data_IF_352123595245
#
_entry.id   IF_352123595245
#
_cell.length_a   1.000
_cell.length_b   1.000
_cell.length_c   1.000
_cell.angle_alpha   90.00
_cell.angle_beta   90.00
_cell.angle_gamma   90.00
#
_symmetry.space_group_name_H-M   'P 1'
#
loop_
_entity.id
_entity.type
_entity.pdbx_description
1 polymer ?
#
# COMPACT_ATOMS: atom_id res chain seq x y z
N UNK A 1 36.94 46.98 -49.98
CA UNK A 1 35.88 46.96 -48.69
C UNK A 1 35.44 44.89 -48.52
N UNK A 2 36.21 44.51 -47.93
CA UNK A 2 35.80 42.93 -47.50
C UNK A 2 34.68 43.28 -46.17
N UNK A 3 33.65 42.76 -46.83
CA UNK A 3 32.34 42.64 -45.31
C UNK A 3 32.35 41.10 -45.05
N UNK A 4 33.02 40.91 -43.36
CA UNK A 4 33.02 40.01 -42.90
C UNK A 4 31.82 39.64 -42.07
N UNK A 5 31.25 38.52 -42.69
CA UNK A 5 29.87 37.78 -41.57
C UNK A 5 30.49 37.70 -40.44
N UNK A 6 30.03 37.86 -39.61
CA UNK A 6 30.35 37.54 -37.64
C UNK A 6 28.99 36.16 -37.95
N UNK A 7 29.60 35.11 -37.75
CA UNK A 7 29.11 33.90 -37.48
C UNK A 7 28.50 34.09 -36.03
N UNK A 8 26.96 34.29 -35.60
CA UNK A 8 26.84 34.86 -34.22
C UNK A 8 27.00 32.49 -33.67
N UNK A 9 27.72 32.51 -33.02
CA UNK A 9 28.17 31.54 -32.18
C UNK A 9 26.82 31.31 -31.47
N UNK A 10 26.18 29.80 -31.44
CA UNK A 10 24.78 29.42 -30.32
C UNK A 10 25.72 29.37 -28.99
N UNK A 11 25.60 29.90 -28.36
CA UNK A 11 25.99 29.52 -27.02
C UNK A 11 25.66 28.38 -26.36
N UNK A 12 26.04 27.25 -25.55
CA UNK A 12 24.92 26.23 -25.31
C UNK A 12 24.52 26.88 -24.13
N UNK A 13 23.05 27.02 -24.39
CA UNK A 13 22.48 27.21 -22.98
C UNK A 13 22.57 26.29 -21.90
N UNK A 14 22.78 26.73 -20.54
CA UNK A 14 22.83 25.19 -19.40
C UNK A 14 21.77 24.68 -19.28
N UNK A 15 21.95 23.39 -19.48
CA UNK A 15 20.83 22.69 -18.76
C UNK A 15 20.11 23.06 -18.58
N UNK A 16 18.32 23.15 -17.92
CA UNK A 16 17.81 23.71 -17.39
C UNK A 16 17.79 22.85 -16.55
N UNK A 17 17.72 23.47 -14.89
CA UNK A 17 18.19 22.71 -13.53
C UNK A 17 16.72 21.74 -13.36
N UNK A 18 16.39 20.60 -12.85
CA UNK A 18 15.59 19.82 -12.68
C UNK A 18 15.60 19.58 -11.08
N UNK A 19 14.17 20.66 -10.95
CA UNK A 19 13.98 20.37 -9.70
C UNK A 19 13.19 19.09 -9.12
N UNK A 20 13.98 18.44 -8.64
CA UNK A 20 12.83 17.18 -8.14
C UNK A 20 12.19 17.55 -7.27
N UNK A 21 10.68 16.47 -7.03
CA UNK A 21 9.79 16.78 -5.87
C UNK A 21 10.79 16.41 -4.68
N UNK A 22 10.07 16.71 -3.21
CA UNK A 22 10.49 16.09 -1.99
C UNK A 22 9.78 15.09 -1.73
N UNK A 23 9.86 14.13 -0.66
CA UNK A 23 9.26 12.81 -0.62
C UNK A 23 7.81 13.04 -0.02
N UNK A 24 7.97 14.90 0.95
CA UNK A 24 6.37 14.95 1.34
C UNK A 24 5.31 15.22 0.14
N UNK A 25 6.05 16.23 -0.38
CA UNK A 25 5.25 16.56 -1.74
C UNK A 25 4.91 14.72 -2.60
N UNK A 26 5.60 14.08 -2.71
CA UNK A 26 4.81 12.56 -3.87
C UNK A 26 4.40 12.04 -2.80
N UNK A 27 4.19 11.68 -1.04
CA UNK A 27 3.86 11.30 -0.37
C UNK A 27 1.97 11.91 -0.16
N UNK A 28 2.21 12.82 -0.54
CA UNK A 28 1.12 13.91 -0.24
C UNK A 28 0.24 13.78 -1.91
N UNK A 29 0.74 13.61 -3.03
CA UNK A 29 0.17 13.17 -4.72
C UNK A 29 -0.04 11.84 -4.08
N UNK A 30 0.27 10.34 -3.90
CA UNK A 30 0.27 9.18 -3.70
C UNK A 30 -1.03 9.10 -2.60
N UNK A 31 -1.10 9.54 -1.75
CA UNK A 31 -2.58 10.01 -0.89
C UNK A 31 -3.43 10.26 -1.53
N UNK A 32 -3.19 11.59 -1.66
CA UNK A 32 -4.77 11.69 -2.66
C UNK A 32 -5.06 10.94 -3.68
N UNK A 33 -4.31 10.40 -4.34
CA UNK A 33 -4.92 9.27 -5.76
C UNK A 33 -5.55 8.03 -4.68
N UNK A 34 -5.05 7.47 -3.98
CA UNK A 34 -5.27 6.63 -2.94
C UNK A 34 -6.93 6.97 -2.88
N UNK A 35 -6.78 8.05 -2.24
CA UNK A 35 -8.22 8.63 -1.18
C UNK A 35 -8.99 8.81 -2.59
N UNK A 36 -8.94 9.59 -3.61
CA UNK A 36 -9.63 9.59 -4.93
C UNK A 36 -9.58 8.14 -5.62
N UNK A 37 -8.86 7.38 -5.63
CA UNK A 37 -9.18 5.92 -6.76
C UNK A 37 -10.53 5.04 -6.03
N UNK A 38 -12.03 5.11 -6.95
CA UNK A 38 -12.60 4.00 -6.75
C UNK A 38 -12.21 2.66 -6.78
N UNK A 39 -11.01 2.16 -7.55
CA UNK A 39 -10.74 0.81 -7.66
C UNK A 39 -9.83 0.88 -6.22
N UNK A 40 -9.40 1.77 -5.34
CA UNK A 40 -9.10 1.38 -4.28
C UNK A 40 -10.03 1.74 -2.94
N UNK A 41 -11.33 1.55 -3.14
CA UNK A 41 -12.12 1.38 -2.05
C UNK A 41 -12.10 0.10 -1.20
N UNK A 42 -11.94 -1.20 -1.33
CA UNK A 42 -11.90 -2.19 -0.67
C UNK A 42 -10.55 -2.38 0.08
N UNK A 43 -9.04 -1.67 -0.54
CA UNK A 43 -7.87 -1.37 0.04
C UNK A 43 -8.11 -0.07 1.24
N UNK A 44 -9.07 0.55 0.84
CA UNK A 44 -9.23 1.25 2.23
C UNK A 44 -9.78 0.64 3.30
N UNK A 45 -10.56 0.24 2.71
CA UNK A 45 -11.65 -0.53 4.12
C UNK A 45 -11.32 -1.37 4.99
N UNK A 46 -10.18 -1.91 3.79
CA UNK A 46 -9.30 -3.05 4.89
C UNK A 46 -8.27 -2.38 5.64
N UNK A 47 -7.43 -1.34 4.87
CA UNK A 47 -6.41 -0.22 6.02
C UNK A 47 -6.93 0.40 6.77
N UNK A 48 -8.50 0.69 7.20
CA UNK A 48 -8.91 1.09 8.29
C UNK A 48 -9.01 -0.16 9.23
N UNK A 49 -9.70 -1.64 8.78
CA UNK A 49 -9.43 -2.55 9.76
C UNK A 49 -8.62 -2.77 10.29
N UNK A 50 -7.52 -2.65 9.32
CA UNK A 50 -6.45 -3.00 10.10
C UNK A 50 -5.34 -1.99 10.76
N UNK A 51 -5.72 -0.94 10.31
CA UNK A 51 -4.88 -0.10 11.01
C UNK A 51 -5.71 1.18 12.11
N UNK A 52 -7.20 0.61 12.63
CA UNK A 52 -8.34 0.87 13.22
C UNK A 52 -8.52 2.52 12.85
N UNK A 53 -9.50 3.29 13.76
CA UNK A 53 -9.50 4.75 13.22
C UNK A 53 -8.04 5.81 13.42
N UNK A 54 -7.26 5.33 13.89
CA UNK A 54 -6.09 6.08 14.27
C UNK A 54 -5.22 5.63 13.13
N UNK A 55 -4.87 4.35 12.39
CA UNK A 55 -4.02 3.69 11.32
C UNK A 55 -4.17 4.61 9.52
N UNK A 56 -2.84 4.85 9.20
CA UNK A 56 -3.25 5.58 8.37
C UNK A 56 -1.61 4.83 7.10
N UNK A 57 -2.07 5.05 5.90
CA UNK A 57 -0.57 4.67 5.23
C UNK A 57 0.28 5.61 5.06
N UNK A 58 1.54 5.38 5.19
CA UNK A 58 2.50 6.23 4.85
C UNK A 58 3.40 5.91 3.80
N UNK A 59 4.35 6.48 2.81
CA UNK A 59 4.59 5.99 1.67
C UNK A 59 6.46 6.30 2.19
N UNK A 60 7.24 5.51 1.78
CA UNK A 60 8.60 4.87 1.93
C UNK A 60 9.38 5.53 0.75
N UNK A 61 9.54 6.64 0.25
CA UNK A 61 10.25 6.63 -0.86
C UNK A 61 11.34 6.61 -0.91
N UNK A 62 11.94 5.58 -2.42
CA UNK A 62 13.37 4.63 -2.13
C UNK A 62 13.67 5.34 -3.14
N UNK A 63 13.51 5.81 -4.65
CA UNK A 63 14.07 6.36 -6.06
C UNK A 63 13.01 7.39 -6.47
N UNK A 64 13.63 8.44 -7.12
CA UNK A 64 12.46 9.39 -7.82
C UNK A 64 13.93 9.38 -9.03
N UNK A 65 12.95 9.08 -10.51
CA UNK A 65 13.94 9.38 -11.66
C UNK A 65 12.78 10.24 -12.50
N UNK A 66 13.56 10.66 -13.28
CA UNK A 66 12.99 11.95 -14.22
C UNK A 66 12.96 11.48 -15.74
N UNK A 67 11.54 12.15 -15.98
CA UNK A 67 11.41 11.10 -17.27
C UNK A 67 10.43 11.95 -18.68
N UNK A 68 11.43 13.08 -18.34
CA UNK A 68 11.57 14.26 -19.49
C UNK A 68 10.12 15.01 -19.33
N UNK A 69 9.52 15.07 -18.26
CA UNK A 69 8.18 15.55 -17.54
C UNK A 69 7.77 14.88 -16.30
N UNK A 70 7.15 14.04 -16.27
CA UNK A 70 6.66 13.56 -15.30
C UNK A 70 8.43 12.78 -14.40
N UNK A 71 8.13 12.62 -13.02
CA UNK A 71 9.13 11.70 -12.46
C UNK A 71 8.64 10.62 -12.26
N UNK A 72 9.43 9.45 -11.73
CA UNK A 72 8.59 8.21 -11.73
C UNK A 72 9.28 7.76 -10.40
N UNK A 73 8.51 7.51 -9.33
CA UNK A 73 8.89 7.19 -7.98
C UNK A 73 8.79 5.61 -7.70
N UNK A 74 9.65 5.39 -7.15
CA UNK A 74 9.65 3.94 -6.38
C UNK A 74 9.52 3.75 -5.49
N UNK A 75 8.94 3.45 -4.62
CA UNK A 75 8.01 3.71 -2.70
C UNK A 75 7.48 2.27 -2.50
N UNK A 76 7.49 2.05 -1.27
CA UNK A 76 6.55 1.26 -0.71
C UNK A 76 5.33 1.70 0.38
N UNK A 77 4.56 0.86 0.44
CA UNK A 77 3.25 1.17 1.28
C UNK A 77 3.27 0.59 2.95
N UNK A 78 3.63 1.66 4.21
CA UNK A 78 3.74 0.91 5.15
C UNK A 78 2.49 1.68 5.47
N UNK A 79 1.66 0.43 6.66
CA UNK A 79 0.60 0.55 7.62
C UNK A 79 1.41 0.30 8.80
N UNK A 80 0.89 2.43 9.05
CA UNK A 80 1.41 2.67 10.54
C UNK A 80 -0.33 2.40 11.43
N UNK A 81 0.16 1.52 12.62
CA UNK A 81 -1.39 1.07 13.63
C UNK A 81 -1.91 1.91 14.06
N UNK A 82 -2.93 1.89 14.49
CA UNK A 82 -3.77 3.14 15.21
C UNK A 82 -4.34 2.02 16.89
N UNK A 83 -4.05 1.22 16.40
CA UNK A 83 -4.20 0.02 17.49
C UNK A 83 -3.14 -1.30 17.90
N UNK A 84 -3.61 -2.12 18.69
CA UNK A 84 -2.55 -3.27 18.93
C UNK A 84 -2.93 -3.65 17.59
N UNK A 85 -1.66 -4.51 16.92
CA UNK A 85 -1.93 -5.98 15.98
C UNK A 85 -3.31 -7.25 16.55
N UNK A 86 -3.23 -7.87 17.65
CA UNK A 86 -4.11 -8.27 17.83
C UNK A 86 -5.43 -8.11 17.89
N UNK A 87 -5.47 -6.49 18.01
CA UNK A 87 -6.81 -5.92 18.02
C UNK A 87 -7.74 -6.05 16.53
N UNK A 88 -6.53 -5.65 15.74
CA UNK A 88 -6.92 -5.75 14.32
C UNK A 88 -6.69 -7.05 13.38
N UNK A 89 -6.28 -8.08 14.14
CA UNK A 89 -6.24 -9.31 13.61
C UNK A 89 -8.25 -9.55 13.92
N UNK A 90 -8.55 -9.20 15.63
CA UNK A 90 -9.51 -9.49 15.52
C UNK A 90 -10.73 -9.24 14.97
N UNK A 91 -10.51 -7.59 14.78
CA UNK A 91 -11.85 -6.78 13.71
C UNK A 91 -11.54 -7.67 11.89
N UNK A 92 -10.65 -7.80 11.76
CA UNK A 92 -10.27 -8.43 10.44
C UNK A 92 -11.17 -9.91 10.26
N UNK A 93 -10.32 -10.68 10.99
CA UNK A 93 -11.13 -12.13 11.31
C UNK A 93 -12.66 -12.38 11.55
N UNK A 94 -13.04 -11.11 12.20
CA UNK A 94 -14.42 -11.12 12.41
C UNK A 94 -15.36 -10.52 11.24
N UNK A 95 -14.87 -9.50 10.15
CA UNK A 95 -15.66 -9.88 8.42
C UNK A 95 -15.09 -11.18 7.67
N UNK A 96 -14.38 -12.32 8.53
CA UNK A 96 -14.35 -13.20 7.52
C UNK A 96 -15.47 -14.41 7.92
N UNK A 97 -15.48 -14.22 9.62
CA UNK A 97 -16.66 -14.92 9.65
C UNK A 97 -18.05 -14.57 9.76
N UNK A 98 -19.23 -15.48 9.07
CA UNK A 98 -20.80 -15.11 8.51
C UNK A 98 -21.06 -14.24 10.13
N UNK A 99 -21.79 -13.74 10.45
CA UNK A 99 -22.52 -12.94 11.39
C UNK A 99 -23.31 -14.23 11.97
N UNK A 100 -24.10 -14.86 11.38
CA UNK A 100 -24.86 -16.09 12.11
C UNK A 100 -23.61 -17.34 13.28
N UNK A 101 -22.30 -17.29 12.05
CA UNK A 101 -21.47 -17.62 13.37
C UNK A 101 -21.08 -17.49 14.19
N UNK A 102 -20.65 -16.02 14.04
CA UNK A 102 -19.90 -15.19 15.03
C UNK A 102 -20.62 -15.03 15.96
N UNK A 103 -21.79 -14.63 15.74
CA UNK A 103 -22.55 -14.70 17.05
C UNK A 103 -22.77 -15.84 18.03
N UNK A 104 -22.97 -17.47 17.71
CA UNK A 104 -22.54 -18.73 18.49
C UNK A 104 -20.80 -18.47 18.73
N UNK A 105 -20.03 -18.05 18.53
CA UNK A 105 -18.60 -18.01 19.03
C UNK A 105 -18.13 -17.51 20.54
N UNK A 106 -18.13 -18.00 21.58
CA UNK A 106 -17.88 -17.73 23.11
C UNK A 106 -17.13 -17.05 22.83
N UNK A 107 -17.51 -15.52 23.04
CA UNK A 107 -16.22 -14.46 23.30
C UNK A 107 -15.81 -13.88 22.06
N UNK A 108 -15.98 -12.41 21.77
CA UNK A 108 -15.43 -11.59 20.32
C UNK A 108 -14.04 -11.65 21.04
N UNK A 109 -13.28 -13.19 20.85
CA UNK A 109 -11.42 -12.71 21.06
C UNK A 109 -11.25 -13.57 20.07
N UNK A 110 -9.49 -12.96 19.84
CA UNK A 110 -8.96 -13.18 18.65
C UNK A 110 -8.55 -14.96 18.40
N UNK A 111 -8.61 -15.61 19.38
CA UNK A 111 -8.11 -17.02 19.61
C UNK A 111 -9.92 -18.05 19.24
N UNK A 112 -10.75 -17.21 19.68
CA UNK A 112 -11.95 -18.16 18.92
C UNK A 112 -11.96 -17.64 17.45
N UNK A 113 -12.29 -16.55 17.10
CA UNK A 113 -12.35 -16.43 15.83
C UNK A 113 -10.73 -16.88 14.46
N UNK A 114 -9.82 -17.01 15.47
CA UNK A 114 -8.42 -17.77 14.73
C UNK A 114 -8.92 -19.25 14.35
N UNK A 115 -9.54 -19.35 15.41
CA UNK A 115 -9.90 -21.04 16.34
C UNK A 115 -11.08 -21.56 14.42
N UNK A 116 -11.70 -21.08 14.87
CA UNK A 116 -13.22 -20.87 13.64
C UNK A 116 -12.61 -21.21 12.64
N UNK A 117 -11.81 -20.22 11.90
CA UNK A 117 -10.92 -20.44 10.55
C UNK A 117 -10.50 -21.22 10.14
N UNK A 118 -9.80 -21.56 11.00
CA UNK A 118 -8.80 -22.58 11.11
C UNK A 118 -9.43 -24.44 11.11
N UNK A 119 -11.01 -24.00 11.60
CA UNK A 119 -11.85 -25.18 11.49
C UNK A 119 -12.58 -24.82 10.21
N UNK A 120 -12.75 -23.95 9.24
CA UNK A 120 -13.46 -23.88 8.20
C UNK A 120 -11.98 -24.57 7.13
N UNK A 121 -10.94 -24.13 7.20
CA UNK A 121 -9.72 -24.40 6.20
C UNK A 121 -9.95 -26.02 6.09
N UNK A 122 -9.63 -26.44 7.81
CA UNK A 122 -9.74 -28.04 7.33
C UNK A 122 -10.38 -28.66 7.30
N UNK A 123 -12.07 -28.16 6.79
CA UNK A 123 -13.00 -28.38 6.32
C UNK A 123 -13.50 -28.13 4.97
N UNK A 124 -12.77 -27.38 4.10
CA UNK A 124 -12.52 -26.68 2.81
C UNK A 124 -11.34 -27.53 2.25
N UNK A 125 -11.05 -28.50 3.44
CA UNK A 125 -9.87 -29.37 2.28
C UNK A 125 -10.39 -30.69 1.64
N UNK A 126 -12.01 -31.02 2.05
CA UNK A 126 -12.79 -31.36 1.78
C UNK A 126 -13.26 -31.87 0.20
N UNK A 127 -13.41 -29.77 0.24
CA UNK A 127 -14.40 -29.64 -1.26
C UNK A 127 -13.31 -28.82 -2.22
N UNK A 128 -12.34 -28.23 -1.27
CA UNK A 128 -11.47 -27.79 -2.40
C UNK A 128 -10.27 -27.26 -1.91
N UNK A 129 -9.06 -27.99 -1.63
CA UNK A 129 -7.95 -28.07 -1.35
C UNK A 129 -6.97 -26.56 -1.75
N UNK A 130 -7.55 -26.19 -2.82
CA UNK A 130 -7.18 -24.61 -3.35
C UNK A 130 -7.56 -23.45 -1.92
N UNK A 131 -8.65 -23.35 -1.78
CA UNK A 131 -9.46 -22.84 -0.76
C UNK A 131 -8.95 -22.57 0.62
N UNK A 132 -8.76 -23.82 0.77
CA UNK A 132 -8.49 -24.05 2.62
C UNK A 132 -6.79 -23.97 2.59
N UNK A 133 -5.94 -24.13 1.40
CA UNK A 133 -4.68 -23.59 1.70
C UNK A 133 -3.93 -22.07 1.45
N UNK A 134 -5.08 -21.83 0.38
CA UNK A 134 -5.32 -19.91 0.82
C UNK A 134 -5.41 -19.55 2.19
N UNK A 135 -6.75 -19.70 2.69
CA UNK A 135 -6.96 -19.39 4.02
C UNK A 135 -6.37 -19.83 4.98
N UNK A 136 -5.41 -20.80 4.89
CA UNK A 136 -4.33 -21.21 5.90
C UNK A 136 -2.99 -20.09 5.82
N UNK A 137 -2.86 -19.79 4.58
CA UNK A 137 -1.81 -19.07 4.28
C UNK A 137 -2.08 -17.45 4.85
N UNK A 138 -3.32 -16.91 4.61
CA UNK A 138 -3.33 -16.07 5.09
C UNK A 138 -3.56 -15.99 6.30
N UNK A 139 -4.02 -16.52 7.63
CA UNK A 139 -3.80 -16.47 8.96
C UNK A 139 -2.72 -16.45 8.98
N UNK A 140 -1.53 -17.39 8.71
CA UNK A 140 -0.47 -17.60 8.62
C UNK A 140 -0.01 -15.98 8.74
N UNK A 141 0.00 -15.48 7.50
CA UNK A 141 1.03 -14.72 7.41
C UNK A 141 0.33 -13.20 7.86
N UNK A 142 -1.34 -13.06 8.03
CA UNK A 142 -1.46 -12.00 8.99
C UNK A 142 -0.89 -12.44 10.34
N UNK A 143 -1.22 -13.35 11.01
CA UNK A 143 -0.45 -13.54 12.04
C UNK A 143 0.85 -13.26 12.33
N UNK A 144 1.67 -13.66 11.70
CA UNK A 144 2.98 -13.32 11.16
C UNK A 144 3.44 -11.71 11.57
N UNK A 145 2.59 -10.97 10.91
CA UNK A 145 2.52 -9.65 10.29
C UNK A 145 1.89 -8.90 11.72
N UNK A 146 1.17 -8.97 12.23
CA UNK A 146 0.12 -8.15 13.18
C UNK A 146 0.13 -8.51 14.30
N UNK A 147 0.67 -9.97 14.92
CA UNK A 147 -0.50 -10.33 16.33
C UNK A 147 0.80 -9.27 17.30
N UNK A 148 1.65 -9.49 17.20
CA UNK A 148 2.77 -8.79 18.10
C UNK A 148 3.16 -7.09 17.99
N UNK A 149 2.48 -6.90 17.54
CA UNK A 149 2.60 -5.15 16.58
C UNK A 149 1.85 -4.83 18.07
N UNK A 150 2.33 -3.63 18.11
CA UNK A 150 2.04 -2.30 19.03
C UNK A 150 1.44 -1.33 17.98
N UNK A 151 0.41 -0.71 19.08
CA UNK A 151 0.03 0.67 18.17
C UNK A 151 1.46 1.47 17.88
N UNK A 152 0.90 2.26 16.79
CA UNK A 152 2.35 3.68 16.51
C UNK A 152 3.40 1.95 15.62
N UNK A 153 3.35 0.81 15.36
CA UNK A 153 4.06 0.15 14.61
C UNK A 153 4.17 0.03 13.18
N UNK A 154 5.18 0.06 12.01
CA UNK A 154 5.02 0.13 10.71
C UNK A 154 5.11 -1.34 10.31
N UNK A 155 3.87 -1.37 9.74
CA UNK A 155 4.51 -2.76 8.86
C UNK A 155 3.94 -2.48 7.60
N UNK A 156 5.12 -3.18 6.57
CA UNK A 156 5.59 -2.80 5.26
C UNK A 156 4.16 -3.76 4.49
N UNK A 157 2.82 -3.73 3.82
CA UNK A 157 2.06 -4.03 3.37
C UNK A 157 2.19 -4.29 1.94
N UNK A 158 2.73 -3.51 1.09
CA UNK A 158 3.23 -3.70 0.21
C UNK A 158 4.46 -3.24 -0.17
N UNK A 159 5.62 -3.86 -1.09
CA UNK A 159 7.00 -3.42 -1.57
C UNK A 159 6.59 -3.22 -2.88
N UNK A 160 7.96 -2.27 -3.59
CA UNK A 160 8.20 -2.38 -4.88
C UNK A 160 7.53 -1.46 -5.50
N UNK A 161 6.66 -0.52 -5.34
CA UNK A 161 5.71 0.18 -5.72
C UNK A 161 6.04 1.29 -6.51
N UNK A 162 5.59 1.66 -7.45
CA UNK A 162 5.70 2.72 -8.63
C UNK A 162 4.48 3.84 -8.96
N UNK A 163 4.67 4.51 -9.36
CA UNK A 163 4.30 5.84 -9.67
C UNK A 163 4.77 7.00 -10.46
N UNK A 164 3.61 7.35 -11.18
CA UNK A 164 4.13 8.65 -12.20
C UNK A 164 3.63 9.65 -11.70
N UNK A 165 4.83 10.69 -11.50
CA UNK A 165 4.32 11.93 -10.68
C UNK A 165 4.47 12.75 -11.46
N UNK A 166 3.48 13.23 -11.88
CA UNK A 166 3.37 14.45 -13.06
C UNK A 166 3.12 15.65 -12.12
N UNK A 167 3.87 16.86 -12.26
CA UNK A 167 3.65 18.68 -13.10
C UNK A 167 1.96 18.60 -12.65
N UNK A 168 1.24 19.14 -11.68
CA UNK A 168 0.17 20.15 -12.43
C UNK A 168 -0.42 21.42 -11.70
N UNK A 169 -1.36 21.96 -12.34
CA UNK A 169 -1.49 23.72 -12.19
C UNK A 169 -1.74 23.66 -10.87
N UNK A 170 -1.97 23.08 -9.85
CA UNK A 170 -2.52 23.05 -8.13
C UNK A 170 -1.68 21.67 -7.32
N UNK A 171 -0.27 21.14 -7.81
CA UNK A 171 0.63 20.78 -7.12
C UNK A 171 1.38 19.53 -7.83
N UNK A 172 1.39 18.68 -7.39
CA UNK A 172 1.44 16.88 -8.02
C UNK A 172 0.64 15.91 -7.88
N UNK A 173 0.24 15.70 -9.25
CA UNK A 173 -0.69 14.47 -9.49
C UNK A 173 0.26 12.69 -9.50
N UNK A 174 -0.22 12.32 -9.04
CA UNK A 174 0.62 10.37 -9.00
C UNK A 174 -0.51 10.02 -9.67
N UNK A 175 0.48 8.78 -10.62
CA UNK A 175 -0.41 8.28 -11.31
C UNK A 175 -0.08 6.46 -11.30
N UNK A 176 -0.29 5.41 -10.60
CA UNK A 176 -0.18 4.23 -10.25
C UNK A 176 1.06 3.55 -11.55
N UNK A 177 1.82 2.61 -11.34
CA UNK A 177 2.60 2.28 -12.38
C UNK A 177 2.28 0.42 -11.61
N UNK A 178 1.86 -0.32 -12.86
CA UNK A 178 2.33 -1.45 -13.06
C UNK A 178 3.98 -2.31 -12.81
N UNK A 179 4.32 -2.32 -11.95
CA UNK A 179 5.86 -2.84 -11.54
C UNK A 179 5.36 -4.35 -11.47
N UNK A 180 6.41 -4.94 -12.34
CA UNK A 180 6.70 -6.56 -12.01
C UNK A 180 7.22 -6.81 -10.79
N UNK A 181 8.05 -5.93 -9.83
CA UNK A 181 8.40 -6.48 -8.36
C UNK A 181 7.33 -6.05 -7.61
N UNK A 182 6.44 -5.75 -8.00
CA UNK A 182 5.29 -5.49 -6.98
C UNK A 182 4.79 -6.43 -5.92
N UNK A 183 4.95 -6.84 -4.88
CA UNK A 183 4.89 -7.90 -3.88
C UNK A 183 3.69 -7.27 -2.47
N UNK A 184 3.02 -7.93 -2.55
CA UNK A 184 2.22 -8.13 -1.34
C UNK A 184 2.92 -8.72 -0.05
N UNK A 185 2.79 -8.51 1.33
CA UNK A 185 3.59 -8.91 2.03
C UNK A 185 2.74 -8.77 3.60
N UNK A 186 2.03 -7.92 3.81
CA UNK A 186 0.69 -8.32 5.09
C UNK A 186 -0.52 -8.02 4.52
N UNK A 187 -0.72 -8.65 3.57
CA UNK A 187 -2.03 -8.19 3.01
C UNK A 187 -2.88 -9.60 3.40
N UNK A 188 -4.14 -9.88 3.21
CA UNK A 188 -4.81 -11.00 2.93
C UNK A 188 -4.64 -11.27 1.07
N UNK A 189 -4.44 -12.27 1.25
CA UNK A 189 -4.12 -13.03 -0.34
C UNK A 189 -4.96 -13.72 -0.97
#
# INVERSE_FOLDING_TARGET
>A
MGSMIALGGCSPSAPPTIAYPDDQQIAAALEAQFASDRHSAAARDLIRTLGGEKGKLRYQIHQVIYRQGPYEARYDAVLVMGQPGAQSLQALYATMIPEAERAKLPQASLEAYEGWLKQQAESLKKTSAPQAAALENALETLGKCYRDQQAGAEITVMQGLGALISPERNGLFAEKLALPDTTARCLPG
#
